data_IF_418887127317
#
_entry.id   IF_418887127317
#
_cell.length_a   1.000
_cell.length_b   1.000
_cell.length_c   1.000
_cell.angle_alpha   90.00
_cell.angle_beta   90.00
_cell.angle_gamma   90.00
#
_symmetry.space_group_name_H-M   'P 1'
#
loop_
_entity.id
_entity.type
_entity.pdbx_description
1 polymer ?
#
# COMPACT_ATOMS: atom_id res chain seq x y z
N UNK A 1 13.05 11.53 -2.15
CA UNK A 1 12.72 11.44 -3.66
C UNK A 1 13.37 10.82 -4.56
N UNK A 2 14.48 10.38 -4.41
CA UNK A 2 15.11 9.14 -5.44
C UNK A 2 13.94 8.32 -5.03
N UNK A 3 13.85 7.13 -4.27
CA UNK A 3 12.65 6.03 -4.55
C UNK A 3 11.57 6.07 -4.79
N UNK A 4 11.45 7.59 -5.17
CA UNK A 4 9.67 7.75 -5.28
C UNK A 4 9.87 7.70 -7.75
N UNK A 5 11.15 8.29 -7.62
CA UNK A 5 11.76 8.21 -8.96
C UNK A 5 11.70 6.92 -9.73
N UNK A 6 13.13 6.29 -8.74
CA UNK A 6 13.05 4.98 -9.01
C UNK A 6 11.26 4.07 -9.45
N UNK A 7 10.85 4.21 -8.70
CA UNK A 7 9.29 3.33 -8.56
C UNK A 7 8.24 3.87 -9.89
N UNK A 8 8.59 5.50 -10.53
CA UNK A 8 7.72 6.01 -11.21
C UNK A 8 8.13 5.54 -12.76
N UNK A 9 9.75 5.85 -12.73
CA UNK A 9 10.50 5.01 -13.89
C UNK A 9 10.16 3.80 -14.37
N UNK A 10 10.63 2.80 -13.07
CA UNK A 10 9.98 1.08 -13.11
C UNK A 10 8.62 1.05 -13.83
N UNK A 11 8.17 1.77 -12.99
CA UNK A 11 6.64 1.29 -13.91
C UNK A 11 6.32 1.65 -15.53
N UNK A 12 6.88 3.04 -15.69
CA UNK A 12 6.79 3.65 -17.08
C UNK A 12 7.24 2.84 -17.94
N UNK A 13 8.79 1.95 -17.56
CA UNK A 13 9.74 0.97 -18.56
C UNK A 13 8.92 -0.26 -18.42
N UNK A 14 8.13 -1.07 -17.65
CA UNK A 14 7.27 -1.89 -16.92
C UNK A 14 6.20 -1.55 -18.08
N UNK A 15 5.50 -0.36 -18.37
CA UNK A 15 4.16 -0.09 -19.35
C UNK A 15 3.04 -0.70 -17.99
N UNK A 16 3.57 -0.25 -16.94
CA UNK A 16 2.44 -0.54 -15.56
C UNK A 16 2.47 0.49 -15.15
N UNK A 17 0.99 0.54 -14.32
CA UNK A 17 0.38 1.58 -13.75
C UNK A 17 0.17 1.10 -12.03
N UNK A 18 0.12 2.12 -11.29
CA UNK A 18 -0.32 1.60 -9.76
C UNK A 18 -1.37 2.88 -9.06
N UNK A 19 -2.11 2.05 -8.14
CA UNK A 19 -2.85 3.09 -7.17
C UNK A 19 -2.68 2.83 -5.84
N UNK A 20 -3.01 3.79 -5.34
CA UNK A 20 -2.75 3.75 -3.78
C UNK A 20 -4.14 3.58 -3.11
N UNK A 21 -4.29 2.88 -2.11
CA UNK A 21 -5.14 2.76 -1.09
C UNK A 21 -4.54 3.21 0.42
N UNK A 22 -5.25 4.44 1.19
CA UNK A 22 -4.21 4.76 2.39
C UNK A 22 -5.19 5.25 3.08
N UNK A 23 -4.25 4.81 4.37
CA UNK A 23 -5.21 5.17 5.37
C UNK A 23 -4.49 6.02 6.77
N UNK A 24 -3.32 5.15 7.43
CA UNK A 24 -2.40 6.46 8.47
C UNK A 24 -2.04 7.56 7.19
N UNK A 25 -1.42 7.35 6.34
CA UNK A 25 -0.53 7.78 5.38
C UNK A 25 -1.58 8.99 4.14
N UNK A 26 -2.74 8.32 4.56
CA UNK A 26 -3.47 10.03 3.70
C UNK A 26 -3.26 10.52 2.68
N UNK A 27 -2.82 10.14 1.93
CA UNK A 27 -2.62 10.39 0.32
C UNK A 27 -1.05 10.73 0.17
N UNK A 28 -0.27 10.85 1.48
CA UNK A 28 1.36 10.81 1.26
C UNK A 28 1.70 10.09 0.13
N UNK A 29 1.85 8.84 0.17
CA UNK A 29 2.67 7.94 -0.30
C UNK A 29 1.89 8.59 -2.03
N UNK A 30 0.72 8.57 -2.37
CA UNK A 30 0.29 9.23 -3.80
C UNK A 30 0.98 10.38 -3.90
N UNK A 31 1.29 11.78 -3.39
CA UNK A 31 1.93 12.71 -3.10
C UNK A 31 3.10 12.41 -3.49
N UNK A 32 3.73 11.29 -2.90
CA UNK A 32 4.78 11.51 -3.15
C UNK A 32 5.77 10.74 -4.68
N UNK A 33 4.63 9.68 -5.22
CA UNK A 33 4.58 9.48 -6.66
C UNK A 33 4.41 10.93 -7.75
N UNK A 34 3.51 11.59 -7.40
CA UNK A 34 2.80 12.76 -8.29
C UNK A 34 3.94 13.57 -8.09
N UNK A 35 4.91 13.81 -7.07
CA UNK A 35 5.90 14.53 -7.53
C UNK A 35 6.95 14.72 -8.33
N UNK A 36 7.50 13.29 -9.35
CA UNK A 36 7.86 12.74 -9.63
C UNK A 36 7.59 13.30 -11.28
N UNK A 37 7.94 13.65 -12.21
CA UNK A 37 7.60 14.13 -14.12
C UNK A 37 7.70 12.47 -14.52
N UNK A 38 6.43 12.73 -14.61
CA UNK A 38 6.15 11.61 -15.95
C UNK A 38 4.97 10.97 -14.52
N UNK A 39 4.79 10.91 -13.86
CA UNK A 39 3.83 10.08 -13.01
C UNK A 39 2.84 10.29 -13.46
N UNK A 40 1.89 11.58 -14.20
CA UNK A 40 0.67 10.98 -15.09
C UNK A 40 0.89 10.11 -15.95
N UNK A 41 1.73 9.22 -16.61
CA UNK A 41 1.85 7.54 -16.90
C UNK A 41 1.59 6.73 -16.24
N UNK A 42 1.60 6.18 -14.99
CA UNK A 42 1.78 5.65 -14.26
C UNK A 42 1.13 5.63 -13.15
N UNK A 43 0.55 6.86 -11.98
CA UNK A 43 -0.20 7.23 -11.10
C UNK A 43 -1.22 7.13 -11.87
N UNK A 44 -2.65 6.04 -11.30
CA UNK A 44 -3.53 6.13 -11.37
C UNK A 44 -4.64 6.78 -10.86
N UNK A 45 -4.19 6.79 -9.53
CA UNK A 45 -4.78 7.70 -8.48
C UNK A 45 -4.81 7.37 -7.19
N UNK A 46 -5.45 7.54 -5.90
CA UNK A 46 -5.30 7.33 -4.74
C UNK A 46 -6.19 7.56 -3.85
N UNK A 47 -6.84 6.51 -3.26
CA UNK A 47 -8.07 6.45 -2.17
C UNK A 47 -7.76 7.04 -0.62
N UNK A 48 -7.81 8.12 -0.02
CA UNK A 48 -7.78 8.18 0.71
C UNK A 48 -8.61 7.67 2.02
N UNK A 49 -8.19 6.36 2.37
CA UNK A 49 -9.61 5.56 2.91
C UNK A 49 -9.37 5.40 4.35
N UNK A 50 -9.31 6.41 5.10
CA UNK A 50 -9.20 6.77 6.72
C UNK A 50 -9.99 6.29 7.34
N UNK A 51 -11.56 6.41 7.22
CA UNK A 51 -12.63 5.81 8.14
C UNK A 51 -12.62 4.60 7.53
N UNK A 52 -13.47 3.69 8.30
CA UNK A 52 -13.83 2.24 7.78
C UNK A 52 -15.08 2.64 6.92
N UNK A 53 -15.72 2.84 6.86
CA UNK A 53 -16.72 3.22 5.74
C UNK A 53 -15.76 3.61 4.45
N UNK A 54 -15.06 4.21 4.19
CA UNK A 54 -14.67 4.33 3.32
C UNK A 54 -13.68 3.16 2.75
N UNK A 55 -13.21 2.36 3.82
CA UNK A 55 -12.59 1.24 3.10
C UNK A 55 -13.45 0.35 2.86
N UNK A 56 -14.79 -0.23 3.34
CA UNK A 56 -15.59 -0.89 3.23
C UNK A 56 -16.32 0.05 1.72
N UNK A 57 -16.56 0.97 1.29
CA UNK A 57 -17.40 2.01 0.06
C UNK A 57 -16.74 2.01 -1.35
N UNK A 58 -15.59 2.05 -0.89
CA UNK A 58 -14.26 2.37 -2.08
C UNK A 58 -13.38 0.94 -2.07
N UNK A 59 -13.02 0.53 -1.48
CA UNK A 59 -11.96 -0.63 -1.48
C UNK A 59 -12.57 -1.62 -1.43
N UNK A 60 -13.75 -2.32 -1.10
CA UNK A 60 -14.20 -3.31 -0.58
C UNK A 60 -14.02 -4.28 -0.13
N UNK A 61 -13.03 -3.41 1.13
CA UNK A 61 -12.84 -4.08 2.67
C UNK A 61 -14.37 -4.80 3.05
N UNK A 62 -14.15 -5.81 3.28
CA UNK A 62 -15.53 -6.46 3.84
C UNK A 62 -15.75 -5.68 5.65
N UNK A 63 -17.35 -5.55 5.37
CA UNK A 63 -17.77 -5.01 6.90
C UNK A 63 -16.90 -5.72 7.94
N UNK A 64 -17.71 -7.45 7.70
CA UNK A 64 -17.18 -8.42 8.90
C UNK A 64 -15.83 -8.34 8.86
N UNK A 65 -14.83 -8.55 8.20
CA UNK A 65 -13.32 -8.38 8.18
C UNK A 65 -13.04 -7.30 9.45
N UNK A 66 -13.56 -6.38 8.95
CA UNK A 66 -13.18 -4.82 9.89
C UNK A 66 -13.46 -5.19 11.49
N UNK A 67 -14.66 -5.48 11.70
CA UNK A 67 -15.58 -5.61 12.95
C UNK A 67 -14.23 -6.98 13.37
N UNK A 68 -14.74 -8.45 12.68
CA UNK A 68 -13.78 -9.03 13.42
C UNK A 68 -11.71 -8.88 13.60
N UNK A 69 -11.62 -8.20 13.06
CA UNK A 69 -9.92 -8.10 13.23
C UNK A 69 -9.53 -6.73 13.19
N UNK A 70 -10.01 -5.52 13.32
CA UNK A 70 -10.00 -4.30 13.48
C UNK A 70 -9.12 -3.75 11.89
N UNK A 71 -9.12 -2.31 12.15
CA UNK A 71 -8.56 -1.78 10.86
C UNK A 71 -6.98 -2.04 10.66
N UNK A 72 -6.62 -2.71 11.51
CA UNK A 72 -4.80 -2.17 11.48
C UNK A 72 -4.56 -4.56 11.61
N UNK A 73 -4.63 -4.89 10.14
CA UNK A 73 -4.69 -6.07 9.96
C UNK A 73 -3.67 -6.29 8.82
N UNK A 74 -3.68 -7.37 8.38
CA UNK A 74 -2.91 -8.24 7.48
C UNK A 74 -3.92 -8.64 5.87
N UNK A 75 -4.53 -8.76 6.98
CA UNK A 75 -5.95 -9.15 5.53
C UNK A 75 -6.60 -7.59 5.28
N UNK A 76 -6.73 -7.01 6.14
CA UNK A 76 -7.57 -5.84 5.97
C UNK A 76 -6.20 -4.67 4.64
N UNK A 77 -5.25 -5.04 4.65
CA UNK A 77 -3.91 -4.43 3.76
C UNK A 77 -4.25 -4.97 2.38
N UNK A 78 -4.09 -5.95 2.82
CA UNK A 78 -4.58 -7.18 1.10
C UNK A 78 -5.63 -6.70 0.51
N UNK A 79 -7.12 -6.72 1.10
CA UNK A 79 -8.56 -6.09 0.63
C UNK A 79 -8.34 -4.65 0.64
N UNK A 80 -7.19 -3.96 1.15
CA UNK A 80 -7.46 -2.72 0.43
C UNK A 80 -6.31 -2.17 -0.45
N UNK A 81 -5.45 -2.74 -1.15
CA UNK A 81 -4.46 -2.91 -1.98
C UNK A 81 -5.35 -3.81 -3.22
N UNK A 82 -6.01 -4.62 -3.35
CA UNK A 82 -6.89 -5.37 -3.96
C UNK A 82 -8.05 -4.30 -4.22
N UNK A 83 -8.38 -3.67 -3.07
CA UNK A 83 -9.39 -2.33 -3.88
C UNK A 83 -8.70 -1.52 -4.46
N UNK A 84 -8.12 -0.76 -4.24
CA UNK A 84 -7.20 0.31 -4.90
C UNK A 84 -6.73 -0.14 -6.62
N UNK A 85 -6.40 -1.08 -6.67
CA UNK A 85 -6.13 -1.69 -7.72
C UNK A 85 -7.30 -1.46 -8.62
N UNK A 86 -8.30 -2.56 -8.50
CA UNK A 86 -9.67 -2.46 -8.81
C UNK A 86 -10.03 -1.33 -9.24
N UNK A 87 -10.58 -0.55 -8.31
CA UNK A 87 -11.44 0.99 -8.23
C UNK A 87 -10.58 1.80 -9.20
N UNK A 88 -9.41 1.63 -9.16
CA UNK A 88 -8.69 2.30 -10.49
C UNK A 88 -8.64 2.27 -11.69
N UNK A 89 -8.45 0.64 -11.96
CA UNK A 89 -8.09 0.13 -13.05
C UNK A 89 -6.88 0.14 -13.22
N UNK A 90 -6.11 -0.27 -12.13
CA UNK A 90 -4.40 0.13 -12.15
C UNK A 90 -3.85 -1.51 -12.45
N UNK A 91 -2.45 -1.64 -12.67
CA UNK A 91 -1.65 -3.09 -12.36
C UNK A 91 -1.19 -3.28 -11.31
N UNK A 92 -0.58 -2.35 -10.61
CA UNK A 92 -0.48 -2.32 -9.12
C UNK A 92 -1.56 -1.99 -8.07
N UNK A 93 -1.39 -2.52 -7.18
CA UNK A 93 -2.63 -1.71 -6.04
C UNK A 93 -1.46 -1.80 -4.87
N UNK A 94 -1.32 -0.51 -3.66
CA UNK A 94 -0.64 -0.34 -2.68
C UNK A 94 -1.12 -0.12 -1.45
N UNK A 95 -1.39 -0.68 -0.76
CA UNK A 95 -1.96 0.12 0.34
C UNK A 95 -1.15 -0.04 2.00
N UNK A 96 -1.67 0.81 2.89
CA UNK A 96 -1.20 1.68 4.17
C UNK A 96 -2.52 1.43 5.38
N UNK A 97 -2.31 1.09 5.87
CA UNK A 97 -2.89 0.42 7.92
C UNK A 97 -1.88 0.54 8.56
N UNK A 98 -2.15 1.36 9.55
CA UNK A 98 -1.47 1.28 10.81
C UNK A 98 -2.01 2.08 12.12
N UNK A 99 -1.12 1.98 13.01
CA UNK A 99 -1.20 3.09 14.15
C UNK A 99 0.18 4.39 14.03
N UNK A 100 -0.14 5.34 14.11
CA UNK A 100 0.70 6.47 13.61
C UNK A 100 1.05 7.64 14.85
N UNK A 101 0.28 6.73 15.84
CA UNK A 101 -0.03 8.00 16.99
C UNK A 101 -0.80 9.09 17.44
N UNK A 102 -0.76 9.55 18.32
CA UNK A 102 -0.18 9.15 19.52
C UNK A 102 -0.32 7.80 20.56
N UNK A 103 -1.47 7.54 20.42
CA UNK A 103 -2.28 6.88 21.16
C UNK A 103 -2.24 5.27 20.40
N UNK A 104 -2.47 3.78 21.28
CA UNK A 104 -2.46 2.83 20.53
C UNK A 104 -3.81 3.03 20.10
N UNK A 105 -4.53 1.96 19.08
CA UNK A 105 -5.21 1.79 18.68
C UNK A 105 -5.89 0.11 18.77
N UNK A 106 -7.15 -0.39 19.24
CA UNK A 106 -7.87 -1.08 19.25
C UNK A 106 -6.78 -2.77 19.37
N UNK A 107 -5.94 -2.48 20.13
CA UNK A 107 -5.15 -3.33 21.18
C UNK A 107 -3.59 -3.12 20.11
N UNK A 108 -3.47 -2.71 19.13
CA UNK A 108 -1.83 -2.75 18.37
C UNK A 108 -1.59 -1.19 18.89
N UNK A 109 -0.05 -1.59 19.23
CA UNK A 109 0.86 -0.45 19.66
C UNK A 109 1.01 0.48 17.85
N UNK A 110 1.21 2.02 18.99
CA UNK A 110 1.65 2.68 17.91
C UNK A 110 3.21 2.17 17.05
N UNK A 111 3.03 2.82 15.57
CA UNK A 111 4.21 2.32 14.55
C UNK A 111 3.69 0.54 14.20
N UNK A 112 2.78 0.00 14.84
CA UNK A 112 2.45 -1.00 13.88
C UNK A 112 1.50 -0.47 12.62
N UNK A 113 2.24 -0.92 11.91
CA UNK A 113 1.53 -0.66 10.45
C UNK A 113 1.84 -2.19 9.60
N UNK A 114 0.90 -2.22 8.42
CA UNK A 114 0.62 -3.01 7.40
C UNK A 114 0.71 -2.44 6.03
N UNK A 115 1.61 -2.42 5.50
CA UNK A 115 1.76 -2.77 3.68
C UNK A 115 0.92 -3.88 2.95
N UNK A 116 0.00 -3.22 2.07
CA UNK A 116 -0.36 -4.53 1.57
C UNK A 116 -0.10 -3.83 0.45
N UNK A 117 0.08 -5.03 -1.22
CA UNK A 117 0.72 -5.16 -2.27
C UNK A 117 -0.10 -5.88 -3.37
N UNK A 118 -0.90 -5.48 -3.76
CA UNK A 118 -1.63 -6.60 -4.81
C UNK A 118 -1.22 -6.33 -6.70
N UNK A 119 -1.29 -7.90 -7.00
CA UNK A 119 -0.66 -7.50 -8.56
C UNK A 119 -1.48 -8.67 -9.48
N UNK A 120 -2.23 -8.38 -10.92
CA UNK A 120 -2.55 -9.48 -11.62
C UNK A 120 -2.59 -10.96 -11.14
N UNK A 121 -3.55 -11.77 -11.37
CA UNK A 121 -2.66 -13.23 -10.57
C UNK A 121 -1.92 -13.93 -11.50
N UNK A 122 -1.67 -13.49 -12.69
CA UNK A 122 -0.50 -14.15 -13.85
C UNK A 122 0.82 -13.77 -13.65
N UNK A 123 0.78 -12.28 -11.95
CA UNK A 123 2.21 -11.88 -11.76
C UNK A 123 2.21 -12.14 -10.16
N UNK A 124 0.87 -13.20 -9.99
CA UNK A 124 1.12 -13.29 -8.08
C UNK A 124 2.43 -13.84 -7.34
N UNK A 125 3.35 -14.86 -8.26
CA UNK A 125 4.54 -15.39 -7.79
C UNK A 125 5.41 -14.10 -7.79
N UNK A 126 5.54 -12.60 -8.40
CA UNK A 126 6.05 -11.57 -8.40
C UNK A 126 6.09 -11.20 -6.81
N UNK A 127 5.14 -11.28 -5.79
CA UNK A 127 5.19 -11.09 -4.77
C UNK A 127 5.87 -11.50 -3.60
N UNK A 128 6.87 -12.93 -4.29
CA UNK A 128 7.10 -13.53 -3.14
C UNK A 128 8.62 -12.71 -2.32
N UNK A 129 8.98 -12.21 -3.51
CA UNK A 129 10.21 -11.31 -3.07
C UNK A 129 10.47 -10.56 -2.22
N UNK A 130 9.01 -10.18 -1.40
CA UNK A 130 8.80 -9.10 -0.90
C UNK A 130 9.06 -10.14 0.66
N UNK A 131 8.22 -10.91 0.84
CA UNK A 131 8.64 -12.30 2.32
C UNK A 131 7.70 -11.86 3.01
N UNK A 132 6.80 -11.59 2.79
CA UNK A 132 5.25 -11.57 3.47
C UNK A 132 4.23 -12.46 2.93
N UNK A 133 2.66 -12.30 3.57
CA UNK A 133 2.35 -13.86 3.82
C UNK A 133 1.37 -13.15 2.43
N UNK A 134 1.46 -14.20 1.70
CA UNK A 134 0.73 -14.26 0.39
C UNK A 134 -0.76 -14.55 0.32
N UNK A 135 -1.73 -13.86 0.13
CA UNK A 135 -2.57 -14.87 -0.29
C UNK A 135 -3.02 -14.28 -1.80
N UNK A 136 -3.44 -14.97 -2.50
CA UNK A 136 -3.73 -15.14 -3.83
C UNK A 136 -2.61 -13.87 -4.66
N UNK A 137 -3.57 -13.41 -5.37
CA UNK A 137 -2.79 -11.86 -5.96
C UNK A 137 -2.20 -10.62 -5.09
N UNK A 138 -2.33 -11.20 -3.46
CA UNK A 138 -2.12 -10.05 -2.72
C UNK A 138 -1.23 -10.51 -1.41
N UNK A 139 -0.38 -9.70 -1.69
CA UNK A 139 0.85 -9.83 0.22
C UNK A 139 0.04 -8.54 0.73
N UNK A 140 0.77 -8.92 2.66
CA UNK A 140 0.67 -7.89 3.37
C UNK A 140 2.25 -8.07 4.50
N UNK A 141 2.79 -7.00 4.66
CA UNK A 141 4.21 -6.67 5.21
C UNK A 141 3.63 -5.95 6.46
N UNK A 142 4.36 -6.59 7.79
CA UNK A 142 3.98 -6.14 8.69
C UNK A 142 5.33 -5.22 8.86
N UNK A 143 5.26 -3.91 9.34
CA UNK A 143 6.43 -3.27 9.68
C UNK A 143 6.40 -2.66 11.63
N UNK A 144 7.31 -2.76 11.57
CA UNK A 144 7.30 -2.13 13.05
C UNK A 144 8.09 -0.69 13.45
N UNK A 145 7.65 0.79 13.54
CA UNK A 145 8.41 1.42 13.38
C UNK A 145 8.08 2.30 14.42
N UNK A 146 9.42 2.89 15.07
CA UNK A 146 8.90 4.15 15.82
C UNK A 146 9.49 5.46 15.43
N UNK A 147 8.83 6.14 16.86
CA UNK A 147 8.98 7.62 16.43
C UNK A 147 7.49 8.36 16.39
N UNK A 148 7.27 9.59 16.55
CA UNK A 148 6.34 10.51 16.53
C UNK A 148 5.09 10.22 15.38
N UNK A 149 4.04 10.84 14.99
CA UNK A 149 3.22 10.35 14.28
C UNK A 149 3.74 10.50 12.70
N UNK A 150 4.38 11.81 13.11
CA UNK A 150 5.11 12.52 11.28
C UNK A 150 6.14 11.40 11.09
N UNK A 151 6.65 11.15 11.70
CA UNK A 151 7.93 9.56 11.81
C UNK A 151 7.16 8.92 10.96
N UNK A 152 6.27 8.31 11.92
CA UNK A 152 5.44 6.68 11.38
C UNK A 152 4.97 6.92 9.71
N UNK A 153 4.59 8.00 9.62
CA UNK A 153 4.17 8.22 8.29
C UNK A 153 5.14 7.95 7.03
N UNK A 154 5.99 8.80 7.48
CA UNK A 154 6.94 9.28 6.54
C UNK A 154 7.77 7.60 6.38
N UNK A 155 8.29 7.16 7.53
CA UNK A 155 9.02 5.55 7.34
C UNK A 155 7.80 4.77 6.48
N UNK A 156 6.30 5.11 7.01
CA UNK A 156 5.72 3.93 5.99
C UNK A 156 5.96 4.24 4.28
N UNK A 157 5.58 5.67 4.36
CA UNK A 157 5.80 5.60 2.57
C UNK A 157 7.36 5.19 1.96
N UNK A 158 8.31 5.77 2.94
CA UNK A 158 9.48 5.37 1.92
C UNK A 158 9.18 3.80 2.36
N UNK A 159 8.78 2.74 3.47
CA UNK A 159 9.09 1.28 3.01
C UNK A 159 8.38 0.99 2.10
N UNK A 160 6.69 1.15 1.29
CA UNK A 160 5.61 1.30 0.34
C UNK A 160 6.44 1.28 -0.48
N UNK A 161 7.80 2.83 -1.08
CA UNK A 161 8.27 2.89 -2.42
C UNK A 161 9.21 1.77 -2.38
N UNK A 162 10.36 1.01 -1.25
CA UNK A 162 10.99 0.17 -1.18
C UNK A 162 10.29 -1.29 -1.66
N UNK A 163 9.39 -1.49 -1.08
CA UNK A 163 8.63 -2.37 -1.62
C UNK A 163 8.07 -2.41 -2.72
N UNK A 164 7.80 -1.52 -3.69
CA UNK A 164 7.06 -0.99 -4.70
C UNK A 164 8.67 -1.66 -5.68
N UNK A 165 9.96 -1.02 -5.56
CA UNK A 165 11.03 -1.18 -6.12
C UNK A 165 11.40 -2.57 -6.34
N UNK A 166 11.38 -3.32 -5.03
CA UNK A 166 11.26 -4.68 -4.89
C UNK A 166 10.83 -5.18 -5.89
N UNK A 167 9.27 -5.00 -5.51
CA UNK A 167 8.05 -5.83 -6.57
C UNK A 167 8.66 -5.59 -8.02
N UNK A 168 8.94 -4.75 -8.70
CA UNK A 168 9.40 -4.07 -9.92
C UNK A 168 10.64 -4.88 -10.37
N UNK A 169 11.89 -4.89 -10.02
CA UNK A 169 13.17 -5.24 -9.85
C UNK A 169 13.00 -6.82 -9.60
N UNK A 170 12.30 -7.55 -9.22
CA UNK A 170 12.15 -9.12 -9.12
C UNK A 170 11.79 -9.45 -11.06
N UNK A 171 10.71 -8.78 -11.75
CA UNK A 171 10.57 -9.41 -12.87
C UNK A 171 11.33 -8.95 -14.55
N UNK A 172 12.59 -9.29 -14.04
CA UNK A 172 13.72 -9.04 -14.76
C UNK A 172 14.70 -9.91 -15.41
N UNK A 173 13.52 -10.86 -15.15
CA UNK A 173 14.31 -12.37 -15.82
C UNK A 173 13.27 -13.13 -16.50
#
# INVERSE_FOLDING_TARGET
>A
MAAARDVVHALAHAGRTVATGESLTAGLLAARLADVPGASAVLRGGVVAYQNAVKTGLLGVPEDLLTRVGAVDADVARRMALGARAALGADVGVATTGVAGPEPHQGRPVGTVWLGLAVPDADANALDVLGGGRDGAATAILLRLDGDRAAIREATVAAALRALTRLLAGRGH
#
